data_IF_406456460384
#
_entry.id   IF_406456460384
#
_cell.length_a   1.000
_cell.length_b   1.000
_cell.length_c   1.000
_cell.angle_alpha   90.00
_cell.angle_beta   90.00
_cell.angle_gamma   90.00
#
_symmetry.space_group_name_H-M   'P 1'
#
loop_
_entity.id
_entity.type
_entity.pdbx_description
1 polymer ?
#
# COMPACT_ATOMS: atom_id res chain seq x y z
N UNK A 1 20.13 -37.29 43.33
CA UNK A 1 18.99 -36.83 43.42
C UNK A 1 18.92 -35.62 43.41
N UNK A 2 19.20 -34.36 42.36
CA UNK A 2 18.91 -33.51 42.95
C UNK A 2 17.59 -32.99 42.21
N UNK A 3 16.88 -32.40 43.30
CA UNK A 3 15.56 -31.53 43.64
C UNK A 3 15.81 -30.46 43.03
N UNK A 4 15.58 -29.84 41.79
CA UNK A 4 15.49 -28.80 41.33
C UNK A 4 14.60 -27.74 41.88
N UNK A 5 14.74 -27.03 43.28
CA UNK A 5 13.87 -25.77 43.92
C UNK A 5 13.97 -24.81 42.65
N UNK A 6 13.14 -24.55 41.45
CA UNK A 6 12.31 -23.75 41.08
C UNK A 6 12.48 -22.44 42.04
N UNK A 7 13.15 -21.39 41.78
CA UNK A 7 12.57 -20.81 42.97
C UNK A 7 11.13 -19.97 43.09
N UNK A 8 10.58 -19.46 43.68
CA UNK A 8 9.06 -18.63 43.58
C UNK A 8 9.41 -17.74 43.08
N UNK A 9 9.77 -16.39 43.52
CA UNK A 9 10.40 -15.26 42.46
C UNK A 9 11.10 -15.74 41.36
N UNK A 10 12.06 -16.49 40.66
CA UNK A 10 11.89 -16.97 39.14
C UNK A 10 10.51 -17.01 38.34
N UNK A 11 10.00 -17.35 39.12
CA UNK A 11 8.23 -17.33 38.04
C UNK A 11 7.83 -16.36 38.26
N UNK A 12 7.71 -15.42 39.63
CA UNK A 12 7.45 -14.20 39.31
C UNK A 12 7.87 -12.96 38.65
N UNK A 13 9.45 -12.82 38.40
CA UNK A 13 9.63 -12.50 37.66
C UNK A 13 9.70 -12.66 36.11
N UNK A 14 9.78 -13.78 35.77
CA UNK A 14 9.65 -14.26 34.30
C UNK A 14 7.93 -13.47 34.20
N UNK A 15 6.52 -14.00 34.79
CA UNK A 15 5.76 -13.51 34.45
C UNK A 15 5.43 -11.86 33.92
N UNK A 16 6.56 -10.95 34.91
CA UNK A 16 6.22 -9.69 35.26
C UNK A 16 6.84 -8.98 33.93
N UNK A 17 8.60 -10.09 33.56
CA UNK A 17 8.85 -9.90 32.27
C UNK A 17 8.01 -9.65 30.90
N UNK A 18 7.43 -11.05 30.85
CA UNK A 18 6.06 -11.49 29.96
C UNK A 18 5.36 -10.37 29.50
N UNK A 19 4.82 -10.48 30.71
CA UNK A 19 3.27 -8.95 30.43
C UNK A 19 3.79 -7.85 29.89
N UNK A 20 4.83 -7.30 30.46
CA UNK A 20 5.52 -5.66 29.87
C UNK A 20 6.27 -5.96 28.40
N UNK A 21 6.49 -7.53 28.32
CA UNK A 21 6.74 -7.18 27.09
C UNK A 21 6.13 -7.15 26.22
N UNK A 22 5.05 -7.77 26.44
CA UNK A 22 3.95 -7.96 25.33
C UNK A 22 2.79 -6.68 25.29
N UNK A 23 2.97 -6.47 26.18
CA UNK A 23 1.50 -4.87 26.16
C UNK A 23 2.59 -3.55 25.56
N UNK A 24 4.19 -3.84 25.43
CA UNK A 24 4.94 -2.42 25.45
C UNK A 24 4.90 -3.26 23.62
N UNK A 25 5.41 -4.36 23.24
CA UNK A 25 4.79 -4.45 21.83
C UNK A 25 3.83 -3.75 21.12
N UNK A 26 2.56 -3.71 21.47
CA UNK A 26 1.56 -3.38 20.99
C UNK A 26 1.24 -2.03 20.97
N UNK A 27 2.11 -1.23 21.82
CA UNK A 27 1.85 0.33 21.30
C UNK A 27 2.94 0.57 21.08
N UNK A 28 4.29 -0.28 20.80
CA UNK A 28 5.18 0.28 19.74
C UNK A 28 5.21 -0.09 18.34
N UNK A 29 4.15 -0.64 18.21
CA UNK A 29 3.44 -1.61 17.20
C UNK A 29 2.92 -0.29 15.72
N UNK A 30 2.50 0.69 16.25
CA UNK A 30 2.11 1.83 15.73
C UNK A 30 2.48 3.51 16.29
N UNK A 31 3.51 4.05 14.77
CA UNK A 31 3.67 5.34 15.31
C UNK A 31 2.91 6.30 14.21
N UNK A 32 2.22 7.20 15.43
CA UNK A 32 0.98 8.04 14.90
C UNK A 32 2.07 10.06 15.06
N UNK A 33 1.82 10.14 13.67
CA UNK A 33 2.24 11.41 13.70
C UNK A 33 1.22 12.47 13.52
N UNK A 34 1.36 14.03 14.09
CA UNK A 34 0.13 14.93 14.36
C UNK A 34 0.19 15.21 13.26
N UNK A 35 0.50 14.95 11.83
CA UNK A 35 0.33 14.55 10.79
C UNK A 35 -1.02 13.88 10.27
N UNK A 36 -2.03 12.66 10.99
CA UNK A 36 -2.46 12.18 10.97
C UNK A 36 -1.91 10.67 9.91
N UNK A 37 -0.89 11.01 9.46
CA UNK A 37 -0.22 9.87 9.28
C UNK A 37 0.33 8.73 10.56
N UNK A 38 0.03 7.48 10.00
CA UNK A 38 0.61 6.28 11.27
C UNK A 38 1.42 5.12 10.48
N UNK A 39 2.38 4.84 10.96
CA UNK A 39 3.31 4.23 10.83
C UNK A 39 3.30 2.46 11.23
N UNK A 40 2.96 1.50 10.58
CA UNK A 40 2.40 0.15 11.41
C UNK A 40 3.51 -0.33 11.10
N UNK A 41 4.85 -0.72 12.32
CA UNK A 41 5.99 -1.40 12.40
C UNK A 41 4.96 -2.89 11.92
N UNK A 42 5.60 -3.59 10.89
CA UNK A 42 5.51 -5.06 10.13
C UNK A 42 6.04 -6.49 11.61
N UNK A 43 6.96 -6.11 12.10
CA UNK A 43 7.84 -6.95 12.98
C UNK A 43 6.82 -7.24 13.53
N UNK A 44 6.47 -8.82 13.78
CA UNK A 44 5.55 -9.45 14.58
C UNK A 44 4.34 -8.94 14.70
N UNK A 45 3.85 -8.18 13.79
CA UNK A 45 2.53 -7.83 14.26
C UNK A 45 1.70 -7.93 12.63
N UNK A 46 2.03 -8.73 11.73
CA UNK A 46 1.46 -8.84 10.79
C UNK A 46 0.47 -9.96 10.60
N UNK A 47 0.25 -10.78 12.09
CA UNK A 47 -0.69 -11.74 12.26
C UNK A 47 -2.18 -11.15 12.46
N UNK A 48 -2.81 -12.30 12.61
CA UNK A 48 -4.57 -12.87 12.80
C UNK A 48 -5.40 -13.65 12.42
N UNK A 49 -6.70 -13.35 12.22
CA UNK A 49 -7.58 -14.28 11.28
C UNK A 49 -7.58 -14.06 9.95
N UNK A 50 -7.43 -14.57 9.05
CA UNK A 50 -7.51 -14.51 7.67
C UNK A 50 -9.30 -13.93 6.98
N UNK A 51 -9.90 -13.86 7.90
CA UNK A 51 -10.75 -13.19 7.62
C UNK A 51 -11.37 -11.67 7.10
N UNK A 52 -12.07 -11.46 6.59
CA UNK A 52 -12.21 -9.90 6.07
C UNK A 52 -12.66 -8.93 7.49
N UNK A 53 -13.43 -9.67 8.06
CA UNK A 53 -14.35 -8.96 8.73
C UNK A 53 -14.34 -9.05 10.64
N UNK A 54 -12.75 -8.99 10.56
CA UNK A 54 -12.35 -9.40 11.84
C UNK A 54 -10.71 -8.77 11.38
N UNK A 55 -10.30 -7.72 12.66
CA UNK A 55 -9.30 -6.82 12.86
C UNK A 55 -8.00 -7.58 12.54
N UNK A 56 -7.18 -6.86 11.67
CA UNK A 56 -5.81 -7.66 11.48
C UNK A 56 -4.72 -6.72 12.57
N UNK A 57 -3.84 -7.49 13.10
CA UNK A 57 -2.64 -6.83 13.58
C UNK A 57 -1.96 -5.75 12.67
N UNK A 58 -1.72 -5.48 11.52
CA UNK A 58 -1.05 -4.84 10.97
C UNK A 58 -2.61 -4.31 10.04
N UNK A 59 -3.16 -3.30 10.16
CA UNK A 59 -4.26 -2.88 10.12
C UNK A 59 -4.39 -1.31 9.85
N UNK A 60 -4.41 -0.45 8.93
CA UNK A 60 -4.92 1.20 9.45
C UNK A 60 -5.95 1.22 9.64
N UNK A 61 -6.07 2.59 10.94
CA UNK A 61 -6.92 2.52 12.02
C UNK A 61 -8.20 3.12 10.90
N UNK A 62 -9.42 3.72 11.25
CA UNK A 62 -10.51 4.06 10.91
C UNK A 62 -10.38 5.34 10.71
N UNK A 63 -10.32 5.84 8.91
CA UNK A 63 -10.52 6.60 8.17
C UNK A 63 -9.67 6.84 7.57
N UNK A 64 -7.90 5.87 8.35
CA UNK A 64 -7.09 6.13 7.70
C UNK A 64 -6.60 4.73 5.98
N UNK A 65 -5.94 5.33 5.47
CA UNK A 65 -6.13 3.97 4.64
C UNK A 65 -4.53 3.79 4.17
N UNK A 66 -3.59 2.55 3.55
CA UNK A 66 -2.45 2.36 2.94
C UNK A 66 -1.84 3.82 2.25
N UNK A 67 -0.61 4.23 2.43
CA UNK A 67 -0.45 4.97 1.28
C UNK A 67 0.98 4.67 0.86
N UNK A 68 1.58 4.18 2.04
CA UNK A 68 3.14 3.42 1.40
C UNK A 68 3.25 2.06 2.49
N UNK A 69 5.12 1.74 1.86
CA UNK A 69 5.68 0.99 2.43
C UNK A 69 7.19 1.25 2.79
N UNK A 70 7.50 0.58 3.51
CA UNK A 70 9.10 0.93 4.26
C UNK A 70 10.04 -0.16 3.99
N UNK A 71 11.04 -0.57 3.55
CA UNK A 71 11.90 -1.60 3.71
C UNK A 71 13.24 -1.12 4.66
N UNK A 72 14.30 -2.33 4.95
CA UNK A 72 15.01 -2.17 5.86
C UNK A 72 15.85 -2.87 5.32
N UNK A 73 16.42 -2.31 4.55
CA UNK A 73 17.84 -3.33 4.05
C UNK A 73 17.92 -4.76 2.70
N UNK A 74 16.55 -4.47 2.76
CA UNK A 74 16.33 -6.20 1.85
C UNK A 74 16.11 -6.40 0.87
N UNK A 75 16.12 -4.99 -0.10
CA UNK A 75 15.33 -4.75 -1.12
C UNK A 75 14.10 -5.54 -2.12
N UNK A 76 13.01 -4.97 -0.33
CA UNK A 76 11.59 -5.02 -0.58
C UNK A 76 11.21 -6.62 -1.37
N UNK A 77 12.51 -7.64 -0.19
CA UNK A 77 12.06 -8.61 -0.03
C UNK A 77 11.22 -8.80 1.49
N UNK A 78 11.11 -7.74 2.22
CA UNK A 78 10.37 -7.64 3.22
C UNK A 78 9.87 -6.70 3.14
N UNK A 79 8.82 -6.25 4.30
CA UNK A 79 8.11 -4.89 4.40
C UNK A 79 8.18 -4.72 5.78
N UNK A 80 8.79 -3.73 6.49
CA UNK A 80 9.39 -3.36 8.01
C UNK A 80 8.06 -2.64 8.34
N UNK A 81 7.64 -1.88 7.23
CA UNK A 81 6.57 -0.94 7.89
C UNK A 81 5.38 -0.40 6.69
N UNK A 82 4.45 -0.68 7.45
CA UNK A 82 3.25 0.02 6.24
C UNK A 82 2.82 1.41 6.89
N UNK A 83 2.43 2.27 5.77
CA UNK A 83 2.53 3.60 6.30
C UNK A 83 0.91 3.87 5.90
N UNK A 84 0.20 4.28 6.79
CA UNK A 84 -1.10 4.79 6.85
C UNK A 84 -1.54 5.85 6.77
N UNK A 85 -2.71 6.74 5.79
CA UNK A 85 -3.04 8.10 6.41
C UNK A 85 -3.82 8.54 6.69
N UNK A 86 -4.13 9.27 7.34
CA UNK A 86 -6.05 9.83 7.60
C UNK A 86 -6.50 10.51 6.21
N UNK A 87 -7.19 9.87 5.33
CA UNK A 87 -7.65 10.46 3.79
C UNK A 87 -8.88 10.44 4.06
N UNK A 88 -9.94 9.70 4.93
CA UNK A 88 -11.37 10.63 4.94
C UNK A 88 -12.15 10.81 5.95
N UNK A 89 -11.20 12.65 5.73
CA UNK A 89 -11.99 13.11 6.67
C UNK A 89 -13.50 13.41 7.09
N UNK A 90 -14.41 13.29 5.90
CA UNK A 90 -15.89 13.47 5.94
C UNK A 90 -16.60 12.10 6.29
N UNK A 91 -15.70 10.81 6.41
CA UNK A 91 -16.00 9.98 6.96
C UNK A 91 -16.67 10.17 8.42
N UNK A 92 -17.89 9.43 8.74
CA UNK A 92 -18.47 9.48 10.27
C UNK A 92 -17.53 8.37 10.98
N UNK A 93 -17.43 8.97 12.72
CA UNK A 93 -16.36 8.16 13.40
C UNK A 93 -17.20 6.66 13.06
N UNK A 94 -16.46 5.75 13.30
CA UNK A 94 -17.22 4.70 13.51
C UNK A 94 -17.04 4.12 15.15
N UNK A 95 -17.12 4.80 16.35
CA UNK A 95 -16.65 4.75 17.62
C UNK A 95 -16.34 3.91 18.04
N UNK A 96 -15.04 3.45 17.42
CA UNK A 96 -14.21 2.14 17.27
C UNK A 96 -14.62 0.98 17.51
N UNK A 97 -15.77 0.81 16.52
CA UNK A 97 -16.33 -0.53 16.36
C UNK A 97 -15.66 -0.82 14.65
N UNK A 98 -15.60 -1.87 15.12
CA UNK A 98 -15.15 -2.77 13.55
C UNK A 98 -16.11 -3.37 12.88
N UNK A 99 -15.87 -3.39 11.66
CA UNK A 99 -15.30 -3.50 10.60
C UNK A 99 -15.47 -1.70 10.35
N UNK A 100 -14.24 -1.11 10.42
CA UNK A 100 -13.75 0.55 9.88
C UNK A 100 -15.07 0.84 8.71
N UNK A 101 -15.44 0.02 7.91
CA UNK A 101 -15.09 0.49 6.73
C UNK A 101 -16.31 -0.59 6.22
N UNK A 102 -17.54 0.03 5.22
CA UNK A 102 -18.29 -0.67 5.28
C UNK A 102 -18.49 -2.40 4.60
N UNK A 103 -17.86 -2.49 4.19
CA UNK A 103 -17.17 -3.93 3.28
C UNK A 103 -15.69 -4.21 3.31
N UNK A 104 -14.96 -5.03 3.25
CA UNK A 104 -13.91 -5.66 3.40
C UNK A 104 -13.85 -7.03 2.34
N UNK A 105 -12.79 -6.99 1.54
CA UNK A 105 -12.51 -8.97 1.58
C UNK A 105 -10.77 -8.78 1.05
N UNK A 106 -10.43 -9.97 1.33
CA UNK A 106 -9.30 -10.33 1.00
C UNK A 106 -8.45 -11.09 -0.12
N UNK A 107 -7.84 -10.37 -0.60
CA UNK A 107 -6.51 -10.38 -2.24
C UNK A 107 -5.32 -11.13 -1.47
N UNK A 108 -5.00 -12.40 -2.26
CA UNK A 108 -3.52 -13.14 -2.08
C UNK A 108 -2.81 -12.06 -3.15
N UNK A 109 -1.83 -11.67 -2.71
CA UNK A 109 -0.85 -11.14 -3.44
C UNK A 109 -0.19 -12.25 -4.82
N UNK A 110 0.04 -13.49 -4.23
CA UNK A 110 0.52 -14.29 -5.22
C UNK A 110 -0.36 -14.10 -6.31
N UNK A 111 -1.64 -14.30 -6.21
CA UNK A 111 -2.63 -14.44 -7.62
C UNK A 111 -3.55 -13.29 -8.15
N UNK A 112 -3.70 -12.11 -7.06
CA UNK A 112 -3.92 -10.77 -7.73
C UNK A 112 -3.50 -9.88 -6.91
N UNK A 113 -3.00 -9.19 -7.52
CA UNK A 113 -2.32 -7.57 -7.82
C UNK A 113 -3.37 -6.67 -7.33
N UNK A 114 -4.52 -6.18 -7.77
CA UNK A 114 -5.35 -5.28 -7.75
C UNK A 114 -6.47 -5.57 -6.22
N UNK A 115 -6.93 -4.56 -5.78
CA UNK A 115 -8.32 -4.73 -4.86
C UNK A 115 -9.23 -4.99 -5.32
N UNK A 116 -9.40 -3.82 -7.48
CA UNK A 116 -10.22 -3.91 -7.57
C UNK A 116 -10.63 -5.68 -8.94
N UNK A 117 -11.57 -6.30 -8.76
CA UNK A 117 -11.70 -7.17 -9.90
C UNK A 117 -12.90 -7.16 -10.35
N UNK A 118 -12.57 -6.94 -12.15
CA UNK A 118 -13.62 -6.46 -12.96
C UNK A 118 -14.94 -7.61 -12.72
N UNK A 119 -14.17 -8.93 -12.71
CA UNK A 119 -15.48 -10.01 -12.68
C UNK A 119 -16.94 -10.14 -11.29
N UNK A 120 -16.22 -9.36 -10.06
CA UNK A 120 -16.75 -8.96 -9.35
C UNK A 120 -17.12 -7.18 -8.71
N UNK A 121 -17.29 -6.64 -9.82
CA UNK A 121 -16.75 -5.18 -9.76
C UNK A 121 -17.96 -4.72 -8.20
N UNK A 122 -19.06 -4.84 -8.30
CA UNK A 122 -20.11 -4.52 -7.56
C UNK A 122 -19.54 -4.73 -6.36
N UNK A 123 -18.89 -5.82 -6.02
CA UNK A 123 -18.23 -5.34 -4.31
C UNK A 123 -16.87 -4.94 -4.69
N UNK A 124 -15.97 -5.05 -5.58
CA UNK A 124 -14.64 -3.94 -5.33
C UNK A 124 -13.91 -2.93 -6.08
N UNK A 125 -15.46 -2.14 -6.78
CA UNK A 125 -15.06 -1.46 -6.91
C UNK A 125 -14.80 -0.27 -5.79
N UNK A 126 -14.50 0.69 -5.80
CA UNK A 126 -13.69 1.81 -4.83
C UNK A 126 -13.20 1.04 -3.65
N UNK A 127 -12.52 0.18 -3.83
CA UNK A 127 -11.94 -0.70 -2.91
C UNK A 127 -10.39 -0.13 -3.02
N UNK A 128 -9.88 0.24 -1.90
CA UNK A 128 -8.34 0.63 -1.36
C UNK A 128 -7.32 -0.55 -0.16
N UNK A 129 -6.37 -0.52 -0.30
CA UNK A 129 -5.58 -1.87 0.91
C UNK A 129 -5.47 -0.56 2.24
N UNK A 130 -6.02 -1.40 3.43
CA UNK A 130 -6.14 -0.79 4.91
C UNK A 130 -5.20 -2.04 5.49
N UNK A 131 -4.84 -3.15 4.86
CA UNK A 131 -4.08 -4.24 6.14
C UNK A 131 -3.21 -5.24 5.23
N UNK A 132 -1.92 -5.67 6.01
CA UNK A 132 -1.04 -6.56 5.29
C UNK A 132 -0.91 -7.91 6.35
N UNK A 133 -0.81 -9.42 6.11
CA UNK A 133 -0.62 -10.52 6.88
C UNK A 133 0.25 -11.25 6.33
N UNK A 134 0.89 -11.60 7.57
CA UNK A 134 1.84 -12.34 7.19
C UNK A 134 1.67 -13.63 8.59
N UNK A 135 1.89 -14.92 8.69
CA UNK A 135 2.15 -15.75 9.46
C UNK A 135 3.69 -15.79 9.88
N UNK A 136 4.44 -15.16 9.40
CA UNK A 136 5.58 -15.04 10.27
C UNK A 136 6.02 -14.11 11.01
N UNK A 137 7.30 -13.50 11.76
CA UNK A 137 7.83 -12.94 12.44
C UNK A 137 7.67 -11.41 11.67
N UNK A 138 8.17 -11.18 10.40
CA UNK A 138 7.86 -10.15 9.59
C UNK A 138 7.65 -10.77 8.25
N UNK A 139 6.70 -9.51 7.37
CA UNK A 139 6.30 -9.23 6.38
C UNK A 139 7.37 -9.70 5.15
N UNK A 140 7.12 -11.30 4.22
CA UNK A 140 7.88 -11.56 3.61
C UNK A 140 7.52 -11.67 2.22
N UNK A 141 7.60 -10.84 1.45
CA UNK A 141 7.72 -10.74 -0.22
C UNK A 141 8.08 -11.99 -0.80
N UNK A 142 9.37 -12.25 -0.28
CA UNK A 142 9.92 -13.39 -1.07
C UNK A 142 9.72 -14.63 0.09
N UNK A 143 9.18 -15.00 -0.62
CA UNK A 143 8.41 -16.54 -0.02
C UNK A 143 8.68 -18.45 -1.19
N UNK A 144 9.90 -18.01 -1.65
CA UNK A 144 10.40 -19.67 -2.57
C UNK A 144 10.94 -20.21 -1.40
N UNK A 145 9.80 -21.45 -1.39
CA UNK A 145 9.63 -22.57 -1.87
C UNK A 145 11.36 -23.05 -2.86
N UNK A 146 12.23 -23.03 -1.92
CA UNK A 146 13.82 -23.88 -2.62
C UNK A 146 13.18 -25.54 -2.26
N UNK A 147 13.02 -26.33 -2.46
CA UNK A 147 12.89 -27.68 -1.95
C UNK A 147 12.70 -28.01 -0.81
N UNK A 148 12.86 -27.10 0.57
CA UNK A 148 12.56 -27.58 1.95
C UNK A 148 11.09 -27.39 2.19
N UNK A 149 11.17 -28.54 3.33
CA UNK A 149 9.95 -28.80 3.78
C UNK A 149 8.44 -28.46 4.21
N UNK A 150 8.83 -26.90 3.91
CA UNK A 150 8.19 -25.80 4.31
C UNK A 150 7.40 -25.31 3.34
N UNK A 151 8.44 -25.73 1.82
CA UNK A 151 7.76 -24.71 0.42
C UNK A 151 6.44 -24.86 0.11
N UNK A 152 5.77 -25.96 0.50
CA UNK A 152 4.27 -26.20 0.52
C UNK A 152 3.25 -25.10 1.34
N UNK A 153 3.61 -25.10 2.62
CA UNK A 153 3.14 -23.49 3.47
C UNK A 153 2.96 -22.57 3.31
N UNK A 154 3.93 -21.78 2.24
CA UNK A 154 3.91 -20.64 2.24
C UNK A 154 3.35 -20.31 0.87
N UNK A 155 2.36 -20.38 0.43
CA UNK A 155 1.86 -19.84 -0.86
C UNK A 155 0.54 -18.40 -0.48
N UNK A 156 0.42 -17.61 0.68
CA UNK A 156 -0.58 -17.04 1.07
C UNK A 156 0.22 -15.99 1.12
N UNK A 157 0.17 -14.65 1.03
CA UNK A 157 0.27 -13.74 0.97
C UNK A 157 -1.00 -12.37 1.10
N UNK A 158 -2.08 -12.58 2.00
CA UNK A 158 -3.03 -12.10 2.11
C UNK A 158 -2.79 -10.69 2.34
N UNK A 159 -3.97 -9.66 1.53
CA UNK A 159 -3.99 -8.56 2.21
C UNK A 159 -5.18 -7.77 1.76
N UNK A 160 -5.80 -7.11 2.77
CA UNK A 160 -7.14 -6.94 2.99
C UNK A 160 -7.14 -5.31 2.19
N UNK A 161 -8.42 -5.43 1.30
CA UNK A 161 -8.71 -4.02 0.55
C UNK A 161 -10.10 -4.21 1.39
N UNK A 162 -10.99 -2.76 1.46
CA UNK A 162 -11.24 -2.21 2.00
C UNK A 162 -12.72 -1.17 1.14
N UNK A 163 -13.51 -1.27 1.11
CA UNK A 163 -14.37 -0.10 0.27
C UNK A 163 -14.34 1.42 0.78
N UNK A 164 -14.27 2.35 0.47
CA UNK A 164 -14.66 3.95 0.64
C UNK A 164 -15.86 3.96 1.27
N UNK A 165 -15.88 4.83 1.87
CA UNK A 165 -16.77 5.45 2.54
C UNK A 165 -18.05 5.85 1.92
N UNK A 166 -18.83 5.79 2.13
CA UNK A 166 -19.98 6.38 0.85
C UNK A 166 -19.73 7.85 0.96
N UNK A 167 -20.17 8.54 -0.27
CA UNK A 167 -18.98 10.02 -0.84
C UNK A 167 -18.22 9.89 -1.67
N UNK A 168 -17.50 8.65 -1.12
CA UNK A 168 -15.61 8.58 -1.96
C UNK A 168 -15.61 7.82 -2.70
N UNK A 169 -14.91 7.82 -3.72
CA UNK A 169 -14.83 7.08 -4.73
C UNK A 169 -12.87 7.26 -4.81
N UNK A 170 -12.41 6.10 -5.41
CA UNK A 170 -11.36 5.79 -6.02
C UNK A 170 -11.42 6.05 -7.67
N UNK A 171 -11.07 6.96 -7.89
CA UNK A 171 -10.48 7.51 -9.29
C UNK A 171 -9.68 6.88 -9.86
N UNK A 172 -10.07 5.68 -10.49
CA UNK A 172 -8.93 4.62 -11.28
C UNK A 172 -8.58 5.44 -12.55
N UNK A 173 -9.11 6.33 -12.73
CA UNK A 173 -8.62 6.88 -14.25
C UNK A 173 -6.92 8.01 -13.73
N UNK A 174 -7.31 8.32 -12.32
CA UNK A 174 -5.56 9.12 -11.84
C UNK A 174 -4.82 7.94 -11.40
N UNK A 175 -4.88 6.79 -11.65
CA UNK A 175 -3.76 5.64 -11.14
C UNK A 175 -2.30 6.10 -11.75
N UNK A 176 -1.77 5.59 -11.08
CA UNK A 176 -0.05 5.63 -11.33
C UNK A 176 0.93 4.64 -10.55
N UNK A 177 1.48 4.32 -11.23
CA UNK A 177 2.17 3.17 -10.52
C UNK A 177 4.02 3.87 -9.55
N UNK A 178 4.03 3.13 -8.62
CA UNK A 178 5.42 3.77 -8.05
C UNK A 178 6.42 2.32 -7.91
N UNK A 179 7.01 2.14 -8.51
CA UNK A 179 8.10 1.58 -8.73
C UNK A 179 9.04 0.92 -7.39
N UNK A 180 9.56 0.26 -6.81
CA UNK A 180 10.67 -0.21 -5.71
C UNK A 180 11.68 0.10 -6.04
N UNK A 181 12.34 0.18 -7.98
CA UNK A 181 13.38 -0.28 -7.69
C UNK A 181 13.57 1.19 -8.64
N UNK A 182 15.00 1.19 -9.30
CA UNK A 182 14.86 2.11 -10.79
C UNK A 182 15.11 1.21 -11.85
N UNK A 183 15.70 2.23 -12.91
CA UNK A 183 15.82 1.56 -14.73
C UNK A 183 16.67 0.92 -14.73
N UNK A 184 17.22 0.62 -13.43
CA UNK A 184 18.73 -0.76 -13.65
C UNK A 184 18.11 -2.08 -12.43
N UNK A 185 17.20 -1.77 -12.11
CA UNK A 185 16.33 -2.75 -10.82
C UNK A 185 17.53 -2.95 -9.72
N UNK A 186 18.17 -1.95 -9.61
CA UNK A 186 18.29 -1.37 -7.85
C UNK A 186 17.38 -1.42 -7.03
N UNK A 187 17.14 -1.96 -6.47
CA UNK A 187 15.66 -2.05 -5.60
C UNK A 187 16.27 -0.61 -4.89
N UNK A 188 15.82 0.68 -3.99
CA UNK A 188 15.58 1.39 -3.72
C UNK A 188 16.04 0.51 -1.88
N UNK A 189 16.90 0.26 -1.40
CA UNK A 189 17.50 -0.10 -0.23
C UNK A 189 18.77 0.64 0.69
N UNK A 190 18.58 1.97 -0.02
CA UNK A 190 19.33 2.66 1.30
C UNK A 190 19.39 2.69 2.67
N UNK A 191 20.37 2.11 3.67
CA UNK A 191 20.42 1.92 4.98
C UNK A 191 19.37 2.87 5.86
N UNK A 192 19.18 3.98 5.10
CA UNK A 192 18.92 5.48 5.89
C UNK A 192 17.21 5.37 6.02
N UNK A 193 16.54 4.50 5.08
CA UNK A 193 15.12 4.17 5.34
C UNK A 193 14.47 4.96 3.94
N UNK A 194 13.94 3.94 2.61
CA UNK A 194 13.83 4.17 1.67
C UNK A 194 11.89 3.88 1.67
N UNK A 195 11.09 4.91 1.74
CA UNK A 195 9.87 4.78 1.84
C UNK A 195 9.37 5.18 -0.25
N UNK A 196 8.60 4.33 -0.07
CA UNK A 196 7.86 3.73 -1.33
C UNK A 196 6.41 4.39 -1.11
N UNK A 197 6.07 5.34 -1.18
CA UNK A 197 4.74 6.25 -1.25
C UNK A 197 3.96 6.30 -2.04
N UNK A 198 2.65 6.63 -1.90
CA UNK A 198 1.78 7.61 -2.75
C UNK A 198 1.68 9.23 -2.26
N UNK A 199 1.24 9.69 -3.43
CA UNK A 199 1.56 10.96 -3.18
C UNK A 199 0.21 11.43 -2.39
N UNK A 200 0.18 12.71 -1.98
CA UNK A 200 -0.79 13.10 -0.85
C UNK A 200 -2.17 13.21 -1.79
N UNK A 201 -3.05 12.68 -1.25
CA UNK A 201 -4.61 12.16 -1.62
C UNK A 201 -4.69 11.10 -2.82
N UNK A 202 -3.80 10.10 -2.35
CA UNK A 202 -3.27 9.02 -3.17
C UNK A 202 -3.31 7.79 -2.48
N UNK A 203 -3.96 6.56 -2.59
CA UNK A 203 -3.88 5.24 -1.45
C UNK A 203 -3.96 4.24 -2.09
N UNK A 204 -2.86 3.15 -2.09
CA UNK A 204 -2.77 2.30 -2.35
C UNK A 204 -3.88 1.15 -2.65
N UNK A 205 -4.33 0.91 -4.01
CA UNK A 205 -5.16 -0.31 -4.20
C UNK A 205 -5.00 -1.43 -5.25
N UNK A 206 -3.29 -1.42 -5.02
CA UNK A 206 -2.98 -2.90 -5.56
C UNK A 206 -1.49 -2.55 -5.33
N UNK A 207 -0.79 -4.13 -5.22
CA UNK A 207 0.99 -4.02 -5.38
C UNK A 207 1.12 -5.33 -5.92
N UNK A 208 2.64 -5.37 -6.67
CA UNK A 208 2.96 -6.96 -7.54
C UNK A 208 4.26 -7.03 -6.93
N UNK A 209 4.29 -8.60 -6.85
CA UNK A 209 5.53 -9.03 -6.64
C UNK A 209 6.33 -9.31 -8.09
N UNK A 210 7.68 -9.33 -8.41
CA UNK A 210 8.40 -10.26 -9.38
C UNK A 210 9.83 -10.88 -9.38
N UNK A 211 9.77 -11.34 -9.72
CA UNK A 211 10.78 -12.49 -10.03
C UNK A 211 12.15 -11.19 -10.45
N UNK A 212 13.26 -10.54 -9.77
CA UNK A 212 14.24 -9.93 -10.22
C UNK A 212 14.90 -10.92 -11.12
N UNK A 213 14.94 -10.10 -12.10
CA UNK A 213 16.41 -10.91 -13.00
C UNK A 213 17.45 -11.44 -13.11
N UNK A 214 18.07 -10.59 -11.91
CA UNK A 214 19.60 -11.18 -11.51
C UNK A 214 19.68 -12.04 -10.61
N UNK A 215 19.07 -11.89 -9.74
CA UNK A 215 18.76 -12.63 -7.92
C UNK A 215 17.98 -14.16 -8.30
N UNK A 216 16.95 -13.86 -8.79
CA UNK A 216 16.57 -14.67 -9.45
C UNK A 216 15.04 -15.03 -7.81
N UNK A 217 14.96 -13.69 -6.97
CA UNK A 217 14.66 -14.13 -6.12
C UNK A 217 13.13 -12.96 -5.83
N UNK A 218 12.19 -13.34 -5.48
CA UNK A 218 10.72 -12.03 -5.47
C UNK A 218 11.09 -10.95 -4.60
N UNK A 219 10.40 -9.72 -5.18
CA UNK A 219 10.75 -8.56 -4.62
C UNK A 219 9.25 -7.85 -4.83
N UNK A 220 9.13 -7.27 -4.00
CA UNK A 220 7.88 -6.08 -4.65
C UNK A 220 8.71 -5.17 -5.36
N UNK A 221 7.69 -5.49 -6.97
CA UNK A 221 8.19 -4.61 -7.93
C UNK A 221 7.34 -3.16 -7.84
N UNK A 222 5.98 -2.98 -7.40
CA UNK A 222 5.66 -1.65 -7.66
C UNK A 222 4.58 -1.66 -6.45
N UNK A 223 3.52 -0.48 -6.40
CA UNK A 223 2.44 -0.23 -5.77
C UNK A 223 1.38 0.44 -7.02
N UNK A 224 0.52 0.22 -6.73
CA UNK A 224 -0.78 0.81 -7.72
C UNK A 224 -1.40 2.48 -5.99
N UNK A 225 -1.37 3.41 -7.26
CA UNK A 225 -1.64 4.42 -6.39
C UNK A 225 -2.56 5.13 -6.79
N UNK A 226 -3.67 5.11 -6.66
CA UNK A 226 -4.99 5.71 -7.06
C UNK A 226 -5.71 6.74 -6.30
N UNK A 227 -6.21 8.01 -6.94
CA UNK A 227 -6.23 9.02 -5.73
C UNK A 227 -7.42 8.98 -5.63
N UNK A 228 -7.90 9.56 -4.35
CA UNK A 228 -9.31 9.45 -3.72
C UNK A 228 -10.50 10.31 -4.27
N UNK A 229 -11.22 10.86 -4.26
CA UNK A 229 -12.29 11.56 -4.23
C UNK A 229 -13.45 11.54 -3.64
N UNK A 230 -13.65 12.78 -3.57
CA UNK A 230 -15.44 13.03 -2.62
C UNK A 230 -16.53 13.95 -3.39
N UNK A 231 -17.62 13.13 -3.20
CA UNK A 231 -18.70 13.68 -4.15
C UNK A 231 -18.91 13.01 -5.67
N UNK A 232 -19.36 13.68 -6.84
CA UNK A 232 -19.73 13.02 -7.95
C UNK A 232 -18.12 12.52 -8.45
N UNK A 233 -17.80 11.24 -9.09
CA UNK A 233 -16.73 10.63 -9.51
C UNK A 233 -16.14 11.95 -10.60
N UNK A 234 -15.47 12.98 -10.62
CA UNK A 234 -14.68 13.64 -11.39
C UNK A 234 -13.25 12.78 -12.08
N UNK A 235 -12.91 12.58 -13.16
CA UNK A 235 -11.61 11.51 -13.72
C UNK A 235 -10.61 12.75 -14.19
N UNK A 236 -9.92 12.38 -13.05
CA UNK A 236 -8.65 14.01 -13.34
C UNK A 236 -7.64 12.67 -13.89
N UNK A 237 -6.51 14.00 -14.30
CA UNK A 237 -5.36 13.17 -14.62
C UNK A 237 -4.41 12.33 -13.73
N UNK A 238 -3.48 11.50 -13.83
CA UNK A 238 -2.44 11.12 -12.73
C UNK A 238 -1.69 12.19 -12.57
N UNK A 239 -1.23 12.72 -11.68
CA UNK A 239 -0.31 13.40 -10.95
C UNK A 239 1.06 13.10 -12.31
N UNK A 240 1.82 14.27 -13.18
CA UNK A 240 2.63 14.14 -14.10
C UNK A 240 4.11 13.28 -13.30
N UNK A 241 4.12 11.38 -13.56
CA UNK A 241 5.15 11.08 -12.47
C UNK A 241 6.95 11.64 -13.63
N UNK A 242 7.42 12.17 -12.60
CA UNK A 242 8.96 12.44 -13.08
C UNK A 242 9.86 11.43 -13.77
N UNK A 243 9.58 10.48 -13.39
CA UNK A 243 10.29 9.19 -13.81
C UNK A 243 10.04 8.92 -15.48
N UNK A 244 9.24 9.55 -15.89
CA UNK A 244 8.70 9.40 -17.22
C UNK A 244 9.11 10.77 -18.06
N UNK A 245 9.26 11.71 -17.40
CA UNK A 245 9.78 13.20 -18.08
C UNK A 245 11.31 12.84 -18.17
N UNK A 246 12.32 12.08 -17.99
CA UNK A 246 13.47 11.81 -17.72
C UNK A 246 14.08 13.24 -16.94
N UNK A 247 13.20 14.44 -16.63
CA UNK A 247 13.60 15.36 -15.62
C UNK A 247 14.02 14.59 -13.80
N UNK A 248 15.09 14.90 -13.21
CA UNK A 248 14.80 14.66 -12.24
C UNK A 248 13.81 15.27 -11.44
N UNK A 249 13.05 15.19 -10.46
CA UNK A 249 12.43 15.52 -9.23
C UNK A 249 12.65 16.84 -8.54
N UNK A 250 13.93 17.19 -8.65
CA UNK A 250 14.38 18.42 -7.88
C UNK A 250 14.10 19.61 -9.62
N UNK A 251 13.92 19.24 -10.46
CA UNK A 251 14.11 20.18 -11.83
C UNK A 251 12.85 20.34 -11.73
N UNK A 252 11.56 20.44 -11.35
CA UNK A 252 10.49 20.49 -11.50
C UNK A 252 10.24 21.66 -10.06
N UNK A 253 10.72 22.67 -9.47
CA UNK A 253 10.62 24.09 -9.13
C UNK A 253 10.10 24.65 -9.83
N UNK A 254 8.02 24.63 -10.46
CA UNK A 254 7.77 25.69 -11.01
C UNK A 254 6.31 25.19 -10.20
N UNK A 255 6.23 24.77 -8.88
CA UNK A 255 4.95 25.05 -8.59
C UNK A 255 4.63 26.49 -8.04
N UNK A 256 4.27 27.13 -8.78
CA UNK A 256 3.72 28.58 -8.47
C UNK A 256 3.34 28.72 -7.34
N UNK A 257 3.67 29.19 -6.19
CA UNK A 257 2.95 29.15 -4.65
C UNK A 257 1.83 29.84 -4.84
N UNK A 258 0.30 29.33 -4.98
CA UNK A 258 -0.39 30.29 -4.39
C UNK A 258 -0.48 31.52 -4.05
N UNK A 259 -1.14 32.65 -4.75
CA UNK A 259 -0.68 33.87 -4.43
C UNK A 259 -1.09 34.33 -2.92
N UNK A 260 -2.52 33.74 -2.29
CA UNK A 260 -2.63 33.34 -0.69
C UNK A 260 -1.47 33.06 0.39
N UNK A 261 -0.31 32.26 -0.13
CA UNK A 261 0.40 31.64 1.05
C UNK A 261 1.74 32.56 0.30
N UNK A 262 1.61 33.25 -0.53
CA UNK A 262 3.39 33.63 -0.82
C UNK A 262 3.95 34.24 0.17
N UNK A 263 3.23 35.00 1.58
CA UNK A 263 4.10 35.79 2.68
C UNK A 263 4.55 34.91 3.26
N UNK A 264 3.79 33.76 3.74
CA UNK A 264 4.63 32.44 4.45
C UNK A 264 5.95 32.18 4.29
N UNK A 265 6.30 31.91 3.00
CA UNK A 265 7.69 31.45 2.40
C UNK A 265 8.16 32.76 2.42
N UNK A 266 9.43 33.21 3.47
CA UNK A 266 10.52 33.77 3.52
C UNK A 266 11.25 33.24 2.55
N UNK A 267 10.82 34.65 1.58
CA UNK A 267 12.11 34.55 0.40
C UNK A 267 13.37 34.47 1.36
N UNK A 268 14.03 33.20 0.52
CA UNK A 268 15.91 33.30 1.05
C UNK A 268 16.10 34.14 -0.14
N UNK A 269 17.02 35.22 0.72
CA UNK A 269 17.05 35.67 0.43
C UNK A 269 18.83 35.20 -0.38
N UNK A 270 18.54 35.78 -1.76
CA UNK A 270 19.62 34.97 -2.84
C UNK A 270 21.17 35.21 -2.60
N UNK A 271 21.50 36.35 -1.37
CA UNK A 271 22.44 36.32 -0.75
C UNK A 271 23.43 35.23 0.64
N UNK A 272 22.24 34.10 1.03
CA UNK A 272 22.57 33.43 1.95
C UNK A 272 23.27 31.91 1.22
N UNK A 273 22.54 31.66 0.24
CA UNK A 273 22.34 30.31 -0.57
C UNK A 273 24.38 30.46 -1.48
N UNK A 274 24.70 32.27 -1.59
CA UNK A 274 25.65 31.97 -2.06
C UNK A 274 27.29 32.19 -1.02
N UNK A 275 26.83 31.99 0.30
CA UNK A 275 27.32 32.01 1.07
C UNK A 275 28.14 31.00 1.53
N UNK A 276 26.85 29.87 1.52
CA UNK A 276 26.90 28.32 1.64
C UNK A 276 27.62 27.59 0.72
N UNK A 277 27.67 28.60 -0.57
CA UNK A 277 28.32 27.23 -1.61
C UNK A 277 29.73 27.90 -1.55
N UNK A 278 29.72 28.93 -0.64
CA UNK A 278 31.06 29.79 -0.80
C UNK A 278 31.98 28.47 0.56
N UNK A 279 31.31 28.01 1.43
CA UNK A 279 31.74 27.46 2.41
C UNK A 279 32.39 26.14 2.36
N UNK A 280 31.49 25.61 1.22
CA UNK A 280 31.48 24.40 0.79
C UNK A 280 32.72 23.76 -0.29
N UNK A 281 33.26 25.11 -0.57
CA UNK A 281 34.43 24.82 -1.37
C UNK A 281 35.58 24.83 -1.10
N UNK A 282 35.64 25.31 0.78
CA UNK A 282 37.07 25.68 1.38
C UNK A 282 37.31 24.15 2.12
N UNK A 283 36.91 22.88 1.92
CA UNK A 283 36.91 21.38 3.03
C UNK A 283 38.30 20.73 1.71
N UNK A 284 39.54 20.44 1.96
CA UNK A 284 40.42 19.58 1.12
C UNK A 284 39.81 18.69 1.38
N UNK A 285 40.00 17.76 0.38
CA UNK A 285 39.13 16.65 -0.26
C UNK A 285 40.45 15.08 0.16
N UNK A 286 40.10 14.83 0.87
CA UNK A 286 40.97 13.80 1.48
C UNK A 286 40.68 12.50 0.82
N UNK A 287 41.57 12.39 -0.24
CA UNK A 287 41.84 11.30 -1.40
C UNK A 287 42.41 9.85 -0.74
N UNK A 288 41.09 9.05 -0.57
CA UNK A 288 41.16 7.64 -0.14
C UNK A 288 40.24 7.09 -1.17
N UNK A 289 40.69 6.38 -2.16
CA UNK A 289 39.81 4.99 -2.31
C UNK A 289 40.53 4.82 -3.82
N UNK A 290 41.59 4.12 -4.08
CA UNK A 290 42.24 3.11 -5.07
C UNK A 290 42.48 1.95 -4.58
N UNK A 291 41.46 1.08 -4.84
CA UNK A 291 41.51 -0.49 -5.36
C UNK A 291 40.44 -1.22 -5.78
N UNK A 292 40.87 -1.03 -7.23
CA UNK A 292 41.33 -2.89 -7.86
C UNK A 292 39.72 -3.05 -8.69
N UNK A 293 39.54 -2.69 -9.39
CA UNK A 293 38.07 -3.28 -10.45
C UNK A 293 38.94 -3.81 -12.05
N UNK A 294 39.62 -4.94 -11.76
CA UNK A 294 39.85 -5.47 -13.08
C UNK A 294 39.55 -7.27 -13.14
N UNK A 295 38.79 -7.45 -13.85
CA UNK A 295 38.27 -8.55 -14.95
C UNK A 295 36.99 -9.18 -14.41
N UNK A 296 35.81 -9.36 -15.13
CA UNK A 296 36.14 -10.12 -16.59
C UNK A 296 34.82 -10.15 -17.25
N UNK A 297 34.72 -9.60 -18.21
CA UNK A 297 33.61 -9.63 -19.26
C UNK A 297 33.74 -11.11 -19.39
N UNK A 298 32.13 -11.60 -19.83
CA UNK A 298 31.84 -12.68 -20.85
C UNK A 298 30.74 -12.15 -20.41
N UNK A 299 30.23 -12.73 -22.42
CA UNK A 299 29.02 -12.35 -23.23
C UNK A 299 28.10 -13.03 -22.96
N UNK A 300 27.16 -13.27 -23.21
CA UNK A 300 26.29 -14.52 -24.12
C UNK A 300 24.36 -13.70 -23.97
N UNK A 301 24.62 -12.94 -25.37
CA UNK A 301 23.37 -12.27 -25.66
C UNK A 301 22.01 -12.98 -25.92
N UNK A 302 20.99 -12.71 -25.10
CA UNK A 302 19.97 -13.28 -25.68
C UNK A 302 18.87 -12.02 -25.25
N UNK A 303 19.04 -11.27 -25.53
CA UNK A 303 17.46 -10.19 -25.08
C UNK A 303 16.66 -10.53 -26.42
N UNK A 304 15.36 -11.06 -25.47
CA UNK A 304 14.43 -11.24 -26.12
C UNK A 304 13.37 -10.55 -25.60
N UNK A 305 13.37 -9.41 -26.02
CA UNK A 305 12.26 -8.09 -26.13
C UNK A 305 11.12 -8.54 -25.61
N UNK A 306 10.81 -8.95 -24.48
CA UNK A 306 9.29 -8.94 -24.34
C UNK A 306 8.58 -7.54 -24.04
N UNK A 307 8.43 -6.80 -25.07
CA UNK A 307 7.19 -5.92 -25.75
C UNK A 307 6.03 -6.09 -25.19
N UNK A 308 5.43 -5.70 -24.14
CA UNK A 308 4.11 -6.24 -24.26
C UNK A 308 3.48 -5.43 -25.35
N UNK A 309 2.25 -6.37 -26.41
CA UNK A 309 1.97 -6.17 -26.67
C UNK A 309 0.65 -6.29 -26.67
N UNK A 310 0.10 -4.60 -26.55
CA UNK A 310 -1.01 -4.02 -26.33
C UNK A 310 -2.20 -4.77 -27.58
N UNK A 311 -3.29 -5.43 -26.52
CA UNK A 311 -4.09 -6.23 -27.08
C UNK A 311 -5.14 -4.78 -26.85
N UNK A 312 -6.06 -4.98 -28.17
CA UNK A 312 -7.01 -4.10 -28.62
C UNK A 312 -8.19 -4.18 -27.39
N UNK A 313 -8.48 -3.59 -26.51
CA UNK A 313 -9.35 -3.00 -25.38
C UNK A 313 -10.63 -3.47 -26.25
N UNK A 314 -11.13 -4.52 -25.78
CA UNK A 314 -12.66 -4.55 -26.13
C UNK A 314 -13.64 -3.71 -26.36
N UNK A 315 -14.31 -3.37 -27.70
CA UNK A 315 -15.50 -2.64 -27.63
C UNK A 315 -16.34 -2.78 -26.56
N UNK A 316 -16.79 -2.03 -25.61
CA UNK A 316 -18.44 -2.05 -24.40
C UNK A 316 -18.87 -1.63 -25.41
N UNK A 317 -20.00 -3.06 -25.81
CA UNK A 317 -21.08 -2.93 -26.33
C UNK A 317 -22.01 -1.64 -25.72
N UNK A 318 -22.21 -1.15 -26.69
CA UNK A 318 -23.60 -0.12 -26.37
C UNK A 318 -24.61 -0.87 -26.27
N UNK A 319 -25.48 -0.35 -25.02
CA UNK A 319 -27.11 -1.39 -24.90
C UNK A 319 -28.18 -0.87 -26.31
N UNK A 320 -28.27 -1.73 -26.75
CA UNK A 320 -29.31 -1.74 -27.92
C UNK A 320 -30.51 -1.41 -26.87
N UNK A 321 -31.06 -0.12 -27.21
CA UNK A 321 -32.70 0.20 -27.08
C UNK A 321 -33.66 -0.96 -27.08
N UNK A 322 -33.96 -1.79 -26.19
CA UNK A 322 -34.67 -2.74 -26.05
C UNK A 322 -36.39 -1.94 -26.18
N UNK A 323 -36.79 -1.68 -27.41
CA UNK A 323 -38.23 -1.50 -27.44
C UNK A 323 -39.24 -2.42 -26.89
N UNK A 324 -39.82 -1.70 -25.27
CA UNK A 324 -40.96 -2.78 -24.75
C UNK A 324 -42.40 -2.87 -26.17
N UNK A 325 -42.66 -4.20 -25.61
CA UNK A 325 -43.91 -4.48 -26.65
C UNK A 325 -44.89 -4.31 -25.44
N UNK A 326 -45.84 -2.97 -25.58
CA UNK A 326 -47.38 -2.99 -25.14
C UNK A 326 -48.15 -3.98 -25.38
N UNK A 327 -48.50 -5.05 -24.16
CA UNK A 327 -49.71 -5.67 -24.33
C UNK A 327 -50.71 -5.53 -23.45
N UNK A 328 -51.54 -4.65 -23.88
CA UNK A 328 -53.15 -4.79 -23.46
C UNK A 328 -53.64 -5.75 -23.16
N UNK A 329 -54.04 -6.02 -22.20
CA UNK A 329 -55.14 -7.36 -21.77
C UNK A 329 -55.99 -6.34 -20.67
N UNK A 330 -57.36 -6.51 -21.77
CA UNK A 330 -58.55 -6.25 -20.33
C UNK A 330 -58.94 -7.14 -19.27
N UNK A 331 -58.97 -6.46 -18.04
CA UNK A 331 -60.10 -6.98 -16.91
C UNK A 331 -61.26 -7.71 -17.00
N UNK A 332 -61.77 -8.05 -16.41
CA UNK A 332 -62.32 -7.78 -14.81
C UNK A 332 -62.52 -8.67 -13.44
N UNK A 333 -63.11 -8.37 -12.28
CA UNK A 333 -63.61 -8.74 -11.62
C UNK A 333 -62.62 -9.30 -10.51
N UNK A 334 -63.00 -9.09 -8.91
CA UNK A 334 -63.76 -8.20 -7.93
C UNK A 334 -64.30 -9.83 -6.98
N UNK A 335 -63.68 -8.91 -5.84
CA UNK A 335 -63.89 -9.55 -4.50
C UNK A 335 -63.38 -8.97 -3.63
N UNK A 336 -64.18 -8.10 -2.64
CA UNK A 336 -63.97 -7.87 -0.86
C UNK A 336 -63.79 -8.78 -0.39
N UNK A 337 -62.76 -9.54 0.43
CA UNK A 337 -62.98 -9.71 2.22
C UNK A 337 -61.89 -8.78 3.23
N UNK A 338 -62.28 -7.98 3.76
CA UNK A 338 -61.92 -7.74 5.39
C UNK A 338 -61.73 -8.96 5.92
N UNK A 339 -60.73 -8.70 7.00
CA UNK A 339 -60.69 -9.17 8.19
C UNK A 339 -58.87 -8.61 8.86
N UNK A 340 -58.97 -8.04 10.37
CA UNK A 340 -58.26 -7.39 11.43
C UNK A 340 -57.38 -7.99 12.10
N UNK A 341 -56.27 -7.48 12.51
CA UNK A 341 -55.25 -7.78 13.52
C UNK A 341 -55.59 -8.53 14.50
N UNK A 342 -54.83 -9.44 14.40
CA UNK A 342 -54.54 -10.11 16.01
C UNK A 342 -53.24 -9.64 16.86
N UNK A 343 -53.31 -9.68 18.48
CA UNK A 343 -52.39 -8.73 19.21
C UNK A 343 -51.25 -9.38 19.12
#
# INVERSE_FOLDING_TARGET
MWRNFVSPLFIIVLYHISGTTATIRYYSSYTSYGTGDTTIQLFHNAGGPLQPHQKWIAECFDGEAATGIQDQVADYKRITALWCRFTFVNKPASGGRYPYYPSCHVRNMTDFFFCFDPQRSALTVNTFMTAVWDSESMFFVNRLVRGGPDAANDTIQPYKCCKTPPGYYIDYTSCYYVPTHDIYWEYYDSPSHNIVYCRNGFVITGWAKKVNPWNKEWHLDWLQCCRVGYGPPAGELPPDNPVQSGMPSYSRLSEEIPAGYRHRYRRSTHDEDEYLMREIRSEPYHEYYNMSLESTLSRTSLSESMRYRREPIPKIYKPVNARTPVHSINRPIGCESTHAPLR
#
